data_IF_163266513240
#
_entry.id   IF_163266513240
#
_cell.length_a   1.000
_cell.length_b   1.000
_cell.length_c   1.000
_cell.angle_alpha   90.00
_cell.angle_beta   90.00
_cell.angle_gamma   90.00
#
_symmetry.space_group_name_H-M   'P 1'
#
loop_
_entity.id
_entity.type
_entity.pdbx_description
1 polymer ?
#
# COMPACT_ATOMS: atom_id res chain seq x y z
N UNK A 1 2.02 6.13 -18.23
CA UNK A 1 2.77 5.11 -16.88
C UNK A 1 1.66 4.64 -16.33
N UNK A 2 2.11 3.31 -15.61
CA UNK A 2 0.87 2.81 -14.90
C UNK A 2 1.08 3.06 -13.58
N UNK A 3 0.23 3.16 -12.77
CA UNK A 3 0.18 3.62 -11.26
C UNK A 3 -0.16 2.20 -10.54
N UNK A 4 0.01 1.68 -9.41
CA UNK A 4 0.51 0.68 -8.69
C UNK A 4 -0.01 0.80 -6.94
N UNK A 5 -0.83 0.12 -6.49
CA UNK A 5 -1.00 0.34 -5.22
C UNK A 5 0.10 -0.56 -4.57
N UNK A 6 0.78 -0.44 -3.18
CA UNK A 6 1.85 -1.57 -2.49
C UNK A 6 0.70 -1.78 -1.75
N UNK A 7 0.64 -3.32 -0.63
CA UNK A 7 0.24 -3.17 0.42
C UNK A 7 0.99 -5.12 0.97
N UNK A 8 0.77 -4.83 1.96
CA UNK A 8 1.00 -6.34 3.06
C UNK A 8 -0.03 -6.69 3.83
N UNK A 9 -0.33 -8.25 3.83
CA UNK A 9 -0.83 -8.63 4.91
C UNK A 9 -0.04 -9.62 6.41
N UNK A 10 0.96 -8.81 5.98
CA UNK A 10 1.91 -9.07 7.02
C UNK A 10 1.89 -8.07 8.36
N UNK A 11 1.75 -8.70 9.46
CA UNK A 11 1.31 -7.71 10.53
C UNK A 11 0.15 -7.63 11.13
N UNK A 12 0.20 -7.14 12.35
CA UNK A 12 -1.10 -6.70 13.07
C UNK A 12 -1.26 -5.75 13.89
N UNK A 13 -2.30 -5.14 14.03
CA UNK A 13 -2.67 -4.05 15.02
C UNK A 13 -3.42 -4.24 16.27
N UNK A 14 -3.79 -2.96 17.18
CA UNK A 14 -4.68 -3.53 17.90
C UNK A 14 -5.86 -2.34 17.60
N UNK A 15 -7.39 -2.86 17.55
CA UNK A 15 -8.33 -1.95 18.06
C UNK A 15 -8.81 -0.69 19.10
N UNK A 16 -9.52 -0.30 19.16
CA UNK A 16 -9.46 0.69 20.25
C UNK A 16 -9.51 0.06 21.58
N UNK A 17 -9.93 -1.41 21.81
CA UNK A 17 -10.21 -2.01 22.73
C UNK A 17 -8.96 -2.99 22.78
N UNK A 18 -7.70 -2.67 22.38
CA UNK A 18 -6.59 -3.48 22.20
C UNK A 18 -6.64 -4.98 22.38
N UNK A 19 -7.92 -5.45 20.98
CA UNK A 19 -7.87 -6.84 20.47
C UNK A 19 -7.07 -6.63 19.01
N UNK A 20 -6.40 -7.64 19.44
CA UNK A 20 -5.21 -8.90 17.97
C UNK A 20 -6.43 -8.04 16.72
N UNK A 21 -5.97 -7.30 15.78
CA UNK A 21 -6.55 -7.47 14.01
C UNK A 21 -5.51 -7.36 13.53
N UNK A 22 -5.64 -8.11 12.64
CA UNK A 22 -4.91 -8.43 11.09
C UNK A 22 -5.77 -7.32 10.28
N UNK A 23 -4.65 -6.69 9.37
CA UNK A 23 -5.06 -5.63 8.68
C UNK A 23 -3.68 -5.74 7.50
N UNK A 24 -4.84 -5.13 6.43
CA UNK A 24 -4.24 -4.81 5.03
C UNK A 24 -3.11 -3.48 5.31
N UNK A 25 -2.12 -3.43 5.12
CA UNK A 25 -1.29 -2.47 5.98
C UNK A 25 -1.05 -1.72 4.42
N UNK A 26 -1.47 -0.71 3.75
CA UNK A 26 -1.05 0.28 2.97
C UNK A 26 0.37 0.41 3.13
N UNK A 27 1.49 0.24 1.97
CA UNK A 27 2.59 0.13 2.24
C UNK A 27 2.99 1.81 1.31
N UNK A 28 1.99 2.12 0.20
CA UNK A 28 2.31 3.10 -0.51
C UNK A 28 1.79 2.72 -1.88
N UNK A 29 2.19 4.02 -2.75
CA UNK A 29 2.14 3.66 -4.12
C UNK A 29 3.45 3.93 -5.07
N UNK A 30 3.06 3.37 -6.22
CA UNK A 30 4.20 3.64 -7.06
C UNK A 30 4.22 3.72 -9.15
N UNK A 31 4.75 4.32 -9.54
CA UNK A 31 4.47 4.84 -10.90
C UNK A 31 5.72 3.93 -11.95
N UNK A 32 5.52 3.50 -12.94
CA UNK A 32 6.49 3.28 -13.94
C UNK A 32 6.04 2.72 -15.05
N UNK A 33 6.48 2.47 -15.97
CA UNK A 33 6.05 1.92 -17.47
C UNK A 33 5.80 0.72 -17.56
N UNK A 34 6.78 -0.24 -16.49
CA UNK A 34 6.09 -1.45 -16.10
C UNK A 34 6.07 -2.23 -14.47
N UNK A 35 5.63 -2.88 -13.95
CA UNK A 35 5.70 -3.34 -12.32
C UNK A 35 7.18 -2.95 -11.83
N UNK A 36 8.13 -3.90 -12.81
CA UNK A 36 9.63 -3.84 -12.27
C UNK A 36 10.35 -2.13 -12.14
N UNK A 37 10.41 -1.64 -12.84
CA UNK A 37 10.16 0.13 -12.49
C UNK A 37 8.99 0.48 -11.72
N UNK A 38 7.91 0.48 -11.71
CA UNK A 38 7.15 1.05 -10.47
C UNK A 38 7.58 0.32 -9.43
N UNK A 39 7.97 -0.83 -8.97
CA UNK A 39 8.68 -1.45 -7.78
C UNK A 39 9.47 -1.22 -7.39
N UNK A 40 10.21 -1.05 -8.44
CA UNK A 40 11.99 -0.04 -8.10
C UNK A 40 11.21 1.38 -7.50
N UNK A 41 10.68 2.82 -8.29
CA UNK A 41 10.47 3.81 -7.63
C UNK A 41 9.79 3.81 -6.26
N UNK A 42 8.46 2.81 -6.21
CA UNK A 42 7.92 2.27 -4.57
C UNK A 42 8.70 2.47 -3.83
N UNK A 43 9.67 1.37 -4.09
CA UNK A 43 11.20 1.12 -2.85
C UNK A 43 12.19 2.66 -2.78
N UNK A 44 12.24 3.25 -3.51
CA UNK A 44 13.10 4.43 -3.41
C UNK A 44 11.50 5.33 -2.64
N UNK A 45 10.79 5.35 -2.77
CA UNK A 45 9.84 6.67 -2.50
C UNK A 45 9.48 6.14 -0.94
N UNK A 46 9.76 5.14 -0.46
CA UNK A 46 9.53 4.30 0.62
C UNK A 46 10.33 3.29 1.16
N UNK A 47 11.40 4.10 1.21
CA UNK A 47 12.81 3.92 1.96
C UNK A 47 12.69 3.43 2.90
N UNK A 48 11.49 3.74 3.90
CA UNK A 48 12.08 3.53 5.35
C UNK A 48 11.82 2.14 5.71
N UNK A 49 10.82 1.23 4.58
CA UNK A 49 9.92 0.25 4.90
C UNK A 49 11.33 -1.09 4.28
N UNK A 50 12.58 -0.70 3.46
CA UNK A 50 14.14 -1.13 3.49
C UNK A 50 14.35 -1.70 5.34
N UNK A 51 13.72 -1.10 5.95
CA UNK A 51 14.63 -1.39 7.82
C UNK A 51 13.10 -2.12 8.41
N UNK A 52 12.18 -2.57 7.44
CA UNK A 52 10.87 -3.75 7.82
C UNK A 52 11.13 -4.75 6.93
N UNK A 53 10.91 -6.21 7.78
CA UNK A 53 11.06 -7.29 7.37
C UNK A 53 9.41 -8.19 7.03
N UNK A 54 9.17 -7.16 5.52
CA UNK A 54 8.07 -7.87 4.78
C UNK A 54 8.48 -8.92 3.91
N UNK A 55 8.50 -9.97 3.97
CA UNK A 55 8.58 -11.14 2.95
C UNK A 55 7.69 -10.84 1.76
N UNK A 56 6.00 -10.53 2.32
CA UNK A 56 5.03 -10.03 1.24
C UNK A 56 4.42 -9.08 0.86
N UNK A 57 4.97 -8.56 -0.70
CA UNK A 57 4.04 -7.00 -1.05
C UNK A 57 3.39 -7.79 -1.87
N UNK A 58 2.24 -7.53 -2.16
CA UNK A 58 1.15 -7.88 -3.21
C UNK A 58 1.26 -5.99 -3.83
N UNK A 59 1.10 -6.29 -5.29
CA UNK A 59 1.10 -4.72 -6.21
C UNK A 59 -0.45 -4.73 -7.11
N UNK A 60 -1.43 -3.74 -6.63
CA UNK A 60 -2.31 -3.61 -7.60
C UNK A 60 -2.71 -2.69 -8.54
N UNK A 61 -2.46 -3.27 -9.54
CA UNK A 61 -2.50 -1.77 -10.79
C UNK A 61 -4.23 -1.01 -10.47
N UNK A 62 -3.74 0.29 -10.49
CA UNK A 62 -5.07 1.36 -11.05
C UNK A 62 -5.05 1.43 -12.51
N UNK A 63 -6.42 0.52 -12.90
CA UNK A 63 -6.50 0.68 -14.36
C UNK A 63 -7.64 1.67 -15.04
N UNK A 64 -7.99 2.71 -14.01
CA UNK A 64 -9.18 3.52 -14.15
C UNK A 64 -8.60 4.80 -13.96
N UNK A 65 -9.03 5.75 -14.60
CA UNK A 65 -8.48 6.87 -14.23
C UNK A 65 -9.21 7.90 -13.15
N UNK A 66 -10.17 7.23 -12.98
CA UNK A 66 -11.63 7.95 -11.74
C UNK A 66 -10.62 7.36 -10.74
N UNK A 67 -9.95 8.29 -9.75
CA UNK A 67 -9.97 8.48 -8.32
C UNK A 67 -10.88 9.19 -7.64
N UNK A 68 -11.66 8.19 -6.96
CA UNK A 68 -12.55 8.94 -6.15
C UNK A 68 -12.37 9.46 -4.86
N UNK A 69 -12.26 10.74 -4.49
CA UNK A 69 -12.39 11.49 -2.77
C UNK A 69 -13.47 11.06 -2.68
N UNK A 70 -13.92 10.33 -1.36
CA UNK A 70 -14.93 10.47 -0.95
C UNK A 70 -15.05 11.14 0.94
N UNK A 71 -15.97 11.64 0.78
CA UNK A 71 -15.91 11.97 2.72
C UNK A 71 -16.72 11.08 3.06
N UNK A 72 -16.06 10.44 3.97
CA UNK A 72 -16.98 10.05 5.11
C UNK A 72 -17.09 10.50 6.22
N UNK A 73 -17.93 11.81 6.03
CA UNK A 73 -18.57 12.36 7.23
C UNK A 73 -19.45 11.35 8.64
N UNK A 74 -19.05 10.94 9.64
CA UNK A 74 -20.66 10.52 10.59
C UNK A 74 -21.11 11.50 10.92
N UNK A 75 -22.11 10.84 11.36
CA UNK A 75 -23.71 12.13 11.54
C UNK A 75 -22.78 12.91 13.08
#
# INVERSE_FOLDING_TARGET
>A
MKNYIFYTQEGFTYDKSHKLTHNMQLLGTGKGNAIDEAFKNFKEEQSYLLHQDYDKVIAVQIVSSSIMNLRLKGI
#
